data_IF_044841626001
#
_entry.id   IF_044841626001
#
_cell.length_a   1.000
_cell.length_b   1.000
_cell.length_c   1.000
_cell.angle_alpha   90.00
_cell.angle_beta   90.00
_cell.angle_gamma   90.00
#
_symmetry.space_group_name_H-M   'P 1'
#
loop_
_entity.id
_entity.type
_entity.pdbx_description
1 polymer ?
#
# COMPACT_ATOMS: atom_id res chain seq x y z
N UNK A 1 -5.14 -5.40 10.40
CA UNK A 1 -5.74 -4.90 10.32
C UNK A 1 -6.58 -3.83 11.06
N UNK A 2 -6.78 -2.51 10.61
CA UNK A 2 -7.54 -1.74 11.51
C UNK A 2 -9.45 -2.35 10.96
N UNK A 3 -10.53 -2.22 12.40
CA UNK A 3 -12.11 -2.32 11.97
C UNK A 3 -12.55 -1.59 10.67
N UNK A 4 -13.40 -2.94 10.37
CA UNK A 4 -13.79 -1.93 8.61
C UNK A 4 -13.55 -2.50 7.55
N UNK A 5 -12.50 -3.18 7.59
CA UNK A 5 -11.83 -4.40 6.05
C UNK A 5 -12.25 -5.53 6.78
N UNK A 6 -12.26 -6.32 5.58
CA UNK A 6 -12.70 -7.92 5.30
C UNK A 6 -11.82 -8.52 6.46
N UNK A 7 -11.12 -8.56 6.69
CA UNK A 7 -9.91 -9.43 7.15
C UNK A 7 -8.82 -8.41 8.54
N UNK A 8 -8.77 -9.53 9.26
CA UNK A 8 -7.86 -8.85 10.74
C UNK A 8 -6.80 -9.41 10.18
N UNK A 9 -5.77 -10.25 9.44
CA UNK A 9 -4.40 -10.33 9.11
C UNK A 9 -4.60 -10.17 7.65
N UNK A 10 -3.44 -9.33 6.98
CA UNK A 10 -3.05 -9.68 6.01
C UNK A 10 -1.76 -9.79 5.93
N UNK A 11 -1.09 -10.32 4.51
CA UNK A 11 0.64 -10.15 4.34
C UNK A 11 0.97 -8.88 4.16
N UNK A 12 1.95 -8.00 3.53
CA UNK A 12 1.92 -7.26 2.91
C UNK A 12 3.57 -7.62 2.36
N UNK A 13 3.67 -7.24 1.19
CA UNK A 13 4.92 -7.31 -0.20
C UNK A 13 4.89 -5.49 -0.24
N UNK A 14 6.47 -5.29 -0.45
CA UNK A 14 6.91 -3.86 -0.85
C UNK A 14 7.82 -4.18 -1.48
N UNK A 15 7.73 -3.35 -3.30
CA UNK A 15 8.92 -3.88 -4.29
C UNK A 15 9.83 -2.92 -3.87
N UNK A 16 10.77 -3.22 -3.94
CA UNK A 16 12.00 -2.15 -3.60
C UNK A 16 12.56 -1.95 -5.33
N UNK A 17 11.95 -0.86 -5.98
CA UNK A 17 12.25 -0.44 -7.28
C UNK A 17 13.98 0.05 -7.14
N UNK A 18 14.33 -0.16 -8.45
CA UNK A 18 15.63 0.12 -8.73
C UNK A 18 15.99 1.38 -8.78
N UNK A 19 17.21 1.65 -7.99
CA UNK A 19 17.86 3.38 -7.73
C UNK A 19 17.12 3.86 -6.47
N UNK A 20 16.10 2.72 -5.61
CA UNK A 20 16.31 2.80 -3.89
C UNK A 20 17.40 3.10 -3.55
N UNK A 21 17.54 4.06 -2.36
CA UNK A 21 16.71 5.21 -1.41
C UNK A 21 16.67 6.14 -2.30
N UNK A 22 16.79 6.52 -3.65
CA UNK A 22 16.83 7.65 -4.78
C UNK A 22 15.28 8.04 -5.06
N UNK A 23 15.35 6.49 -5.70
CA UNK A 23 14.11 6.16 -6.33
C UNK A 23 12.53 5.87 -5.04
N UNK A 24 11.56 6.40 -5.42
CA UNK A 24 10.15 6.46 -4.47
C UNK A 24 9.89 4.34 -4.47
N UNK A 25 9.27 4.76 -3.14
CA UNK A 25 8.61 3.42 -2.51
C UNK A 25 7.15 4.03 -2.86
N UNK A 26 6.22 3.63 -3.77
CA UNK A 26 5.02 3.70 -4.05
C UNK A 26 3.89 3.23 -4.41
N UNK A 27 4.32 1.22 -3.87
CA UNK A 27 3.54 0.06 -4.00
C UNK A 27 3.33 -0.69 -3.03
N UNK A 28 2.28 -1.09 -2.36
CA UNK A 28 2.15 -1.98 -1.65
C UNK A 28 1.02 -3.53 -2.30
N UNK A 29 1.06 -4.07 -1.86
CA UNK A 29 0.53 -5.51 -2.26
C UNK A 29 0.40 -6.21 -1.17
N UNK A 30 -1.36 -6.62 -1.06
CA UNK A 30 -1.79 -7.47 0.08
C UNK A 30 -2.54 -8.56 -0.36
N UNK A 31 -2.18 -9.31 0.61
CA UNK A 31 -2.71 -10.98 0.41
C UNK A 31 -3.23 -11.16 1.56
N UNK A 32 -4.72 -11.56 2.17
CA UNK A 32 -5.66 -11.66 0.87
C UNK A 32 -5.79 -10.02 0.60
N UNK A 33 -6.47 -9.80 -0.35
CA UNK A 33 -7.04 -8.75 -1.39
C UNK A 33 -7.82 -8.22 -0.42
N UNK A 34 -7.65 -6.79 0.15
CA UNK A 34 -8.52 -6.00 1.22
C UNK A 34 -9.96 -5.43 0.47
N UNK A 35 -10.87 -5.50 1.32
CA UNK A 35 -12.36 -4.79 0.88
C UNK A 35 -12.61 -4.01 2.05
N UNK A 36 -13.26 -3.38 2.26
CA UNK A 36 -14.15 -2.58 3.17
C UNK A 36 -15.05 -3.24 3.45
N UNK A 37 -16.00 -3.29 4.54
CA UNK A 37 -16.83 -4.21 4.90
C UNK A 37 -18.38 -3.56 4.34
N UNK A 38 -18.49 -2.57 4.23
CA UNK A 38 -19.06 -1.57 3.84
C UNK A 38 -19.45 -1.24 2.11
N UNK A 39 -18.77 -2.44 1.55
CA UNK A 39 -18.71 -2.80 -0.01
C UNK A 39 -18.14 -1.61 -0.84
N UNK A 40 -17.45 -0.48 -0.38
CA UNK A 40 -17.18 0.47 -1.09
C UNK A 40 -15.35 -0.08 -1.47
N UNK A 41 -15.77 0.34 -3.15
CA UNK A 41 -14.38 0.05 -3.62
C UNK A 41 -13.14 0.56 -3.11
N UNK A 42 -11.90 0.12 -2.55
CA UNK A 42 -10.71 0.98 -2.75
C UNK A 42 -10.25 1.45 -4.02
N UNK A 43 -9.81 2.83 -3.90
CA UNK A 43 -9.59 3.46 -5.12
C UNK A 43 -7.95 3.01 -5.63
N UNK A 44 -8.28 2.37 -7.02
CA UNK A 44 -6.77 1.77 -7.55
C UNK A 44 -6.44 0.87 -7.05
N UNK A 45 -6.95 -0.44 -6.60
CA UNK A 45 -6.47 -1.13 -6.33
C UNK A 45 -7.17 -2.34 -6.59
N UNK A 46 -7.32 -2.60 -8.05
CA UNK A 46 -8.04 -3.04 -9.26
C UNK A 46 -7.73 -4.21 -9.76
N UNK A 47 -6.31 -3.96 -9.49
CA UNK A 47 -4.82 -5.30 -10.41
C UNK A 47 -4.59 -6.29 -9.14
N UNK A 48 -5.01 -7.65 -9.86
CA UNK A 48 -4.06 -8.56 -8.66
C UNK A 48 -2.74 -9.41 -9.55
N UNK A 49 -1.77 -9.33 -8.74
CA UNK A 49 -0.30 -9.60 -9.50
C UNK A 49 -0.20 -11.20 -8.81
N UNK A 50 0.34 -12.07 -9.58
CA UNK A 50 1.33 -13.34 -9.16
C UNK A 50 2.64 -13.31 -8.48
N UNK A 51 2.88 -13.79 -7.85
CA UNK A 51 4.21 -13.80 -7.49
C UNK A 51 4.60 -14.27 -6.08
N UNK A 52 5.58 -15.55 -6.15
CA UNK A 52 5.79 -16.53 -5.55
C UNK A 52 4.77 -17.22 -4.74
N UNK A 53 3.99 -18.05 -6.07
CA UNK A 53 2.75 -18.09 -5.72
C UNK A 53 1.66 -18.20 -5.12
N UNK A 54 1.37 -16.88 -4.55
CA UNK A 54 0.49 -16.35 -4.18
C UNK A 54 -0.01 -15.09 -5.20
N UNK A 55 -1.10 -14.91 -4.71
CA UNK A 55 -1.95 -13.65 -4.90
C UNK A 55 -1.76 -12.37 -4.34
N UNK A 56 -2.17 -11.55 -4.74
CA UNK A 56 -1.75 -9.78 -4.52
C UNK A 56 -2.12 -8.64 -5.07
N UNK A 57 -2.97 -8.44 -4.17
CA UNK A 57 -3.83 -7.35 -4.51
C UNK A 57 -2.63 -5.72 -4.44
N UNK A 58 -2.30 -4.95 -5.89
CA UNK A 58 -1.68 -3.78 -5.92
C UNK A 58 -2.25 -2.33 -5.25
N UNK A 59 -1.83 -1.78 -4.63
CA UNK A 59 -2.11 -0.44 -4.24
C UNK A 59 -1.09 0.46 -4.74
N UNK A 60 -1.33 1.17 -5.60
CA UNK A 60 -1.11 2.18 -6.22
C UNK A 60 -0.97 3.98 -5.89
N UNK A 61 -0.07 4.49 -5.23
CA UNK A 61 0.10 5.82 -4.42
C UNK A 61 0.71 6.42 -5.09
N UNK A 62 1.50 6.74 -6.16
CA UNK A 62 2.46 8.16 -6.73
C UNK A 62 2.51 9.04 -5.53
N UNK A 63 4.15 9.61 -4.69
CA UNK A 63 3.92 10.17 -4.30
C UNK A 63 4.48 11.95 -4.70
N UNK A 64 3.12 12.84 -4.49
CA UNK A 64 3.75 14.08 -5.23
C UNK A 64 3.50 14.84 -4.11
N UNK A 65 3.30 16.56 -4.39
CA UNK A 65 3.25 17.72 -3.82
C UNK A 65 3.79 17.44 -2.31
N UNK A 66 2.78 17.99 -1.25
CA UNK A 66 3.13 17.66 0.03
C UNK A 66 3.71 16.03 0.42
N UNK A 67 3.63 15.42 -0.27
CA UNK A 67 3.61 13.67 0.42
C UNK A 67 4.67 12.96 -0.90
N UNK A 68 6.00 14.21 -1.87
CA UNK A 68 6.68 13.81 -2.82
C UNK A 68 7.41 13.15 -1.82
N UNK A 69 8.25 12.13 -2.57
CA UNK A 69 9.27 11.29 -1.89
C UNK A 69 10.35 12.00 -1.75
N UNK A 70 11.29 11.89 -0.18
CA UNK A 70 12.57 12.87 -0.11
C UNK A 70 13.68 11.97 -0.07
N UNK A 71 15.13 12.13 -1.24
CA UNK A 71 15.56 10.90 -0.96
C UNK A 71 16.34 11.18 0.14
N UNK A 72 16.93 10.68 0.47
CA UNK A 72 18.01 10.93 1.63
C UNK A 72 17.51 11.62 3.32
N UNK A 73 15.87 11.04 3.34
CA UNK A 73 15.11 11.09 4.40
C UNK A 73 14.34 10.10 4.28
N UNK A 74 13.49 9.58 3.42
CA UNK A 74 12.78 9.05 3.11
C UNK A 74 13.31 7.44 2.85
N UNK A 75 12.67 6.32 3.61
CA UNK A 75 13.03 4.70 3.41
C UNK A 75 12.02 4.48 3.53
N UNK A 76 12.48 2.96 3.85
CA UNK A 76 11.01 1.51 3.90
C UNK A 76 10.23 2.14 5.06
N UNK A 77 10.73 2.43 5.93
CA UNK A 77 9.93 2.94 7.42
C UNK A 77 8.75 4.05 7.14
N UNK A 78 9.50 4.87 6.44
CA UNK A 78 8.34 6.24 6.39
C UNK A 78 7.60 5.62 5.33
N UNK A 79 7.77 4.68 4.06
CA UNK A 79 6.62 3.96 3.12
C UNK A 79 5.88 2.96 4.18
N UNK A 80 6.40 2.55 4.96
CA UNK A 80 5.52 1.54 5.59
C UNK A 80 4.28 2.43 6.32
N UNK A 81 4.67 3.23 7.15
CA UNK A 81 4.27 4.80 7.88
C UNK A 81 2.88 5.36 7.04
N UNK A 82 3.51 6.01 5.63
CA UNK A 82 2.69 6.15 4.64
C UNK A 82 1.50 5.23 4.68
N UNK A 83 1.60 4.31 4.14
CA UNK A 83 0.68 2.76 3.69
C UNK A 83 0.04 2.81 4.61
N UNK A 84 0.57 2.68 6.29
CA UNK A 84 -0.99 2.78 7.10
C UNK A 84 -1.49 3.75 7.05
N UNK A 85 -1.26 5.45 6.57
CA UNK A 85 -2.27 6.54 6.11
C UNK A 85 -3.25 6.00 5.36
N UNK A 86 -2.91 4.83 3.92
CA UNK A 86 -3.74 4.66 3.25
C UNK A 86 -4.62 4.06 3.93
N UNK A 87 -4.98 3.31 4.74
CA UNK A 87 -5.68 1.95 5.30
C UNK A 87 -6.60 3.32 6.33
N UNK A 88 -6.23 3.99 7.07
CA UNK A 88 -6.58 5.01 7.77
C UNK A 88 -7.66 5.68 7.25
N UNK A 89 -7.21 6.37 5.95
CA UNK A 89 -8.29 7.81 4.95
C UNK A 89 -9.19 6.67 4.00
N UNK A 90 -9.11 5.02 3.74
CA UNK A 90 -10.06 4.34 3.25
C UNK A 90 -11.22 3.82 4.15
N UNK A 91 -10.78 4.20 5.96
CA UNK A 91 -11.75 4.39 6.67
C UNK A 91 -12.38 5.70 6.97
N UNK A 92 -12.46 6.48 5.91
CA UNK A 92 -12.43 8.20 6.30
C UNK A 92 -11.58 8.69 7.55
N UNK A 93 -10.47 8.14 8.56
CA UNK A 93 -9.76 8.55 9.12
C UNK A 93 -9.27 9.77 8.73
#
# INVERSE_FOLDING_TARGET
>A
MPDGFNVRLANVAIEIAPGYPTAQLDMAYFSPSLRLQTGRPIANADVIETFDGHQWQRWSRHRIGGAAWKPGVDNLETHFAYMQGWLSRELGQ
#
